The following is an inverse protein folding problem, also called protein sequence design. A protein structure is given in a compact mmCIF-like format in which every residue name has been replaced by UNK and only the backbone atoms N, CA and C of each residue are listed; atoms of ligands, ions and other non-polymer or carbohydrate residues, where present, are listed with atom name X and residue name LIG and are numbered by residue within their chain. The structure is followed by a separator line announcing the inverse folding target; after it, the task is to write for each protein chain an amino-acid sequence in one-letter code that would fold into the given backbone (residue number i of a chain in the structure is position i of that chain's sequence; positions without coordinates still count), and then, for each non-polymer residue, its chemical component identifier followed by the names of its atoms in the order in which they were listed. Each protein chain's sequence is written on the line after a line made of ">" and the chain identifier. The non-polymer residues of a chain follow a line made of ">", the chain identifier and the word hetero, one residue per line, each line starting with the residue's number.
data_IF_144535563987
#
_entry.id   IF_144535563987
#
_cell.length_a   1.000
_cell.length_b   1.000
_cell.length_c   1.000
_cell.angle_alpha   90.00
_cell.angle_beta   90.00
_cell.angle_gamma   90.00
#
_symmetry.space_group_name_H-M   'P 1'
#
loop_
_entity.id
_entity.type
_entity.pdbx_description
1 polymer ?
#
# COMPACT_ATOMS: atom_id res chain seq x y z
N UNK A 1 6.49 4.83 -6.03
CA UNK A 1 4.83 4.44 -5.69
C UNK A 1 4.44 5.12 -6.43
N UNK A 2 3.20 4.13 -7.49
CA UNK A 2 2.57 4.99 -8.20
C UNK A 2 1.51 6.35 -8.16
N UNK A 3 1.31 7.37 -9.50
CA UNK A 3 0.18 8.40 -8.98
C UNK A 3 -0.67 7.62 -7.82
N UNK A 4 -1.41 6.53 -8.73
CA UNK A 4 -2.52 5.75 -7.85
C UNK A 4 -2.17 5.76 -6.43
N UNK A 5 -1.14 5.10 -6.03
CA UNK A 5 -0.69 4.51 -4.29
C UNK A 5 -0.75 6.30 -3.86
N UNK A 6 -0.56 6.97 -4.44
CA UNK A 6 -0.12 8.43 -3.97
C UNK A 6 -1.33 9.29 -3.61
N UNK A 7 -2.47 9.58 -4.26
CA UNK A 7 -3.73 9.74 -3.73
C UNK A 7 -4.32 9.34 -2.83
N UNK A 8 -4.39 7.81 -3.31
CA UNK A 8 -5.58 6.75 -2.09
C UNK A 8 -4.45 6.79 -0.25
N UNK A 9 -3.54 7.24 -0.57
CA UNK A 9 -2.91 7.51 0.59
C UNK A 9 -3.28 9.23 1.07
N UNK A 10 -2.98 10.26 0.11
CA UNK A 10 -3.50 11.38 0.70
C UNK A 10 -4.92 11.72 1.11
N UNK A 11 -5.66 10.78 0.42
CA UNK A 11 -6.77 10.66 0.80
C UNK A 11 -7.45 10.02 2.34
N UNK A 12 -6.14 9.76 2.85
CA UNK A 12 -6.62 8.37 4.35
C UNK A 12 -7.28 7.41 3.90
N UNK A 13 -7.03 7.09 2.01
CA UNK A 13 -8.34 5.82 2.24
C UNK A 13 -7.21 4.48 2.20
N UNK A 14 -8.14 3.14 2.09
CA UNK A 14 -7.18 1.85 2.03
C UNK A 14 -6.59 1.77 0.85
N UNK A 15 -4.83 1.50 1.13
CA UNK A 15 -4.49 1.01 -0.06
C UNK A 15 -3.68 -0.22 -0.12
N UNK A 16 -4.23 -1.12 -1.28
CA UNK A 16 -3.52 -2.21 -1.50
C UNK A 16 -1.96 -2.32 -1.21
N UNK A 17 -1.49 -3.52 -0.16
CA UNK A 17 0.07 -3.37 0.07
C UNK A 17 0.83 -4.11 -1.27
N UNK A 18 0.02 -4.41 -2.52
CA UNK A 18 0.95 -4.78 -3.15
C UNK A 18 1.26 -3.55 -4.13
N UNK A 19 0.56 -2.43 -4.22
CA UNK A 19 1.96 -1.15 -5.01
C UNK A 19 3.40 -0.85 -3.79
N UNK A 20 3.32 -1.37 -2.75
CA UNK A 20 4.44 -0.92 -2.32
C UNK A 20 5.45 -1.89 -2.21
N UNK A 21 5.40 -3.29 -2.59
CA UNK A 21 5.77 -4.26 -3.22
C UNK A 21 6.92 -3.98 -3.98
N UNK A 22 7.97 -4.90 -4.26
CA UNK A 22 9.57 -4.39 -5.12
C UNK A 22 8.53 -4.69 -6.55
N UNK A 23 7.61 -5.50 -6.45
CA UNK A 23 7.20 -5.35 -7.81
C UNK A 23 6.33 -4.60 -8.14
N UNK A 24 5.92 -3.71 -7.11
CA UNK A 24 4.43 -2.95 -7.82
C UNK A 24 5.12 -1.43 -8.05
N UNK A 25 6.42 -1.17 -7.17
CA UNK A 25 7.21 -0.12 -7.26
C UNK A 25 7.94 -0.37 -8.60
N UNK A 26 8.40 -1.38 -9.03
CA UNK A 26 8.98 -1.93 -10.56
C UNK A 26 7.58 -1.03 -11.65
N UNK A 27 7.13 -1.76 -11.56
CA UNK A 27 5.77 -1.53 -12.68
C UNK A 27 4.96 -0.45 -12.64
N UNK A 28 5.14 0.30 -11.18
CA UNK A 28 5.04 2.04 -11.65
C UNK A 28 6.06 2.67 -12.24
N UNK A 29 7.29 2.15 -11.98
CA UNK A 29 8.64 2.90 -12.69
C UNK A 29 8.63 2.56 -14.31
N UNK A 30 8.28 1.36 -14.29
CA UNK A 30 7.58 1.00 -16.18
C UNK A 30 6.86 2.11 -16.86
N UNK A 31 5.97 2.30 -16.19
CA UNK A 31 4.48 2.77 -16.39
C UNK A 31 4.35 4.25 -16.54
N UNK A 32 5.38 4.37 -15.49
CA UNK A 32 6.04 6.11 -15.83
C UNK A 32 6.69 6.80 -16.99
N UNK A 33 7.16 5.53 -17.44
CA UNK A 33 7.70 5.67 -18.80
C UNK A 33 7.03 5.50 -20.28
N UNK A 34 6.09 4.81 -20.20
CA UNK A 34 5.52 4.67 -21.58
C UNK A 34 3.90 4.80 -21.62
N UNK A 35 3.60 5.77 -21.24
CA UNK A 35 2.27 6.40 -20.74
C UNK A 35 2.08 7.99 -21.29
N UNK A 36 2.10 8.37 -22.79
CA UNK A 36 1.53 9.73 -23.42
C UNK A 36 0.35 9.48 -22.80
N UNK A 37 -0.01 10.10 -21.58
CA UNK A 37 -1.65 9.80 -21.82
C UNK A 37 -2.23 11.16 -20.40
N UNK A 38 -2.41 12.29 -21.39
CA UNK A 38 -3.11 13.40 -21.01
C UNK A 38 -4.65 13.35 -19.96
N UNK A 39 -4.66 12.78 -19.33
CA UNK A 39 -6.21 12.44 -18.94
C UNK A 39 -5.61 12.70 -17.12
N UNK A 40 -5.80 14.02 -16.15
CA UNK A 40 -6.18 14.56 -15.05
C UNK A 40 -6.96 13.96 -14.37
N UNK A 41 -6.76 13.39 -13.30
CA UNK A 41 -7.42 12.77 -11.78
C UNK A 41 -7.49 14.67 -10.89
N UNK A 42 -8.43 14.86 -10.11
CA UNK A 42 -8.50 15.96 -9.54
C UNK A 42 -9.10 15.12 -8.20
N UNK A 43 -8.32 15.93 -7.08
CA UNK A 43 -8.48 15.27 -5.94
C UNK A 43 -8.53 16.32 -4.76
N UNK A 44 -9.12 16.33 -3.73
CA UNK A 44 -9.32 17.19 -2.74
C UNK A 44 -8.08 17.02 -1.18
N UNK A 45 -7.23 17.85 -1.01
CA UNK A 45 -6.37 17.68 -0.13
C UNK A 45 -6.96 17.76 1.39
N UNK A 46 -7.22 16.57 2.05
CA UNK A 46 -7.76 17.05 3.68
C UNK A 46 -7.03 18.11 4.56
N UNK A 47 -6.06 18.55 4.50
CA UNK A 47 -5.18 19.53 4.91
C UNK A 47 -5.41 20.65 4.57
N UNK A 48 -5.55 21.38 3.59
CA UNK A 48 -5.87 22.37 2.97
C UNK A 48 -7.18 22.73 2.31
N UNK A 49 -8.07 21.65 1.87
CA UNK A 49 -9.24 22.20 1.14
C UNK A 49 -8.95 21.93 -0.45
N UNK A 50 -7.60 22.36 -0.98
CA UNK A 50 -7.16 22.92 -1.65
C UNK A 50 -7.37 21.58 -3.22
N UNK A 51 -8.62 22.04 -4.17
CA UNK A 51 -8.07 20.71 -5.53
C UNK A 51 -6.99 20.72 -6.10
N UNK A 52 -6.62 19.45 -5.75
CA UNK A 52 -4.85 19.04 -6.40
C UNK A 52 -5.37 18.58 -7.69
N UNK A 53 -4.55 17.81 -8.61
CA UNK A 53 -4.33 17.34 -9.77
C UNK A 53 -2.94 16.53 -9.92
N UNK A 54 -3.74 15.42 -10.90
CA UNK A 54 -2.59 13.94 -11.31
C UNK A 54 -2.84 13.49 -12.66
N UNK A 55 -1.90 12.91 -12.88
CA UNK A 55 -2.37 12.14 -14.31
C UNK A 55 -2.69 10.33 -14.07
N UNK A 56 -3.49 10.33 -14.90
CA UNK A 56 -4.72 9.18 -14.90
C UNK A 56 -3.52 8.20 -15.53
N UNK A 57 -2.60 7.72 -15.38
CA UNK A 57 -1.56 6.62 -14.96
C UNK A 57 -2.04 6.23 -13.56
N UNK A 58 -2.61 6.93 -12.51
CA UNK A 58 -2.74 6.78 -11.49
C UNK A 58 -3.94 5.52 -11.47
N UNK A 59 -4.61 5.08 -12.74
CA UNK A 59 -5.67 3.78 -12.85
C UNK A 59 -5.27 2.59 -11.63
N UNK A 60 -5.82 1.80 -11.20
CA UNK A 60 -5.51 0.60 -10.31
C UNK A 60 -5.15 -0.52 -11.76
N UNK A 61 -3.78 -1.02 -11.29
CA UNK A 61 -3.41 -2.21 -12.06
C UNK A 61 -3.66 -2.88 -12.32
N UNK A 62 -4.43 -3.91 -13.61
CA UNK A 62 -5.18 -4.95 -13.55
C UNK A 62 -4.52 -6.43 -13.08
N UNK A 63 -3.55 -6.46 -12.75
CA UNK A 63 -2.32 -7.24 -12.25
C UNK A 63 -1.75 -7.23 -10.72
N UNK A 64 -2.52 -6.20 -10.47
CA UNK A 64 -2.36 -5.97 -8.85
C UNK A 64 -2.89 -7.32 -8.23
N UNK A 65 -1.81 -7.68 -7.58
CA UNK A 65 -2.04 -9.55 -6.54
C UNK A 65 -3.13 -8.74 -5.22
N UNK A 66 -3.72 -9.48 -5.33
CA UNK A 66 -4.64 -8.97 -4.07
C UNK A 66 -3.58 -9.37 -2.61
N UNK A 67 -4.06 -8.79 -1.55
CA UNK A 67 -3.28 -8.99 -0.18
C UNK A 67 -3.16 -10.33 0.59
N UNK A 68 -4.06 -11.00 0.29
CA UNK A 68 -4.25 -12.30 0.42
C UNK A 68 -3.36 -13.07 0.21
N UNK A 69 -3.29 -12.76 -1.20
CA UNK A 69 -1.96 -13.91 -2.26
C UNK A 69 -0.52 -13.40 -2.18
N UNK A 70 -0.66 -12.35 -1.46
CA UNK A 70 1.10 -11.69 -1.05
C UNK A 70 1.95 -12.67 -0.19
N UNK A 71 2.84 -13.22 -0.51
CA UNK A 71 4.22 -13.36 0.75
C UNK A 71 4.47 -12.61 1.49
N UNK A 72 4.89 -13.18 2.87
CA UNK A 72 5.63 -12.54 3.95
C UNK A 72 7.03 -11.76 3.64
N UNK A 73 7.42 -12.35 2.84
CA UNK A 73 8.82 -11.40 2.12
C UNK A 73 8.45 -9.57 1.43
N UNK A 74 6.57 -10.02 0.51
CA UNK A 74 6.35 -9.02 0.06
C UNK A 74 5.25 -8.15 1.25
N UNK A 75 5.03 -8.67 2.00
CA UNK A 75 4.34 -8.03 2.94
C UNK A 75 5.37 -7.22 3.90
N UNK A 76 6.40 -7.96 4.36
CA UNK A 76 7.75 -7.13 4.56
C UNK A 76 8.32 -6.27 3.95
N UNK A 77 8.36 -6.06 2.73
CA UNK A 77 8.66 -5.08 2.12
C UNK A 77 7.50 -3.94 1.88
N UNK A 78 6.32 -4.25 1.45
CA UNK A 78 5.32 -3.38 1.52
C UNK A 78 5.35 -2.20 2.73
N UNK A 79 5.34 -3.21 3.79
CA UNK A 79 5.25 -2.45 4.93
C UNK A 79 6.12 -1.46 5.39
N UNK A 80 7.29 -1.68 5.15
CA UNK A 80 8.70 -0.85 5.35
C UNK A 80 8.62 0.45 3.92
N UNK A 81 8.00 0.18 3.12
CA UNK A 81 7.93 1.39 2.22
C UNK A 81 6.18 1.87 2.62
N UNK A 82 5.22 1.27 2.90
CA UNK A 82 3.78 2.07 3.45
C UNK A 82 3.98 3.15 4.53
N UNK A 83 4.76 2.42 5.55
CA UNK A 83 4.36 3.53 6.95
C UNK A 83 5.32 4.21 6.88
N UNK A 84 6.48 4.82 6.32
CA UNK A 84 6.81 6.10 6.01
C UNK A 84 6.16 7.19 5.10
N UNK A 85 5.72 6.40 4.12
CA UNK A 85 5.13 7.51 3.18
C UNK A 85 3.84 7.79 3.80
N UNK A 86 2.65 6.93 4.45
CA UNK A 86 1.44 7.39 5.73
C UNK A 86 2.15 8.69 6.58
N UNK A 87 3.62 8.38 6.97
CA UNK A 87 4.11 10.02 7.60
C UNK A 87 4.57 11.22 7.09
N UNK A 88 4.90 11.19 5.67
CA UNK A 88 4.88 12.01 4.67
C UNK A 88 3.75 12.49 3.83
N UNK A 89 2.69 11.84 4.13
CA UNK A 89 1.34 12.63 3.45
C UNK A 89 0.34 12.66 4.67
N UNK A 90 0.77 12.94 5.83
CA UNK A 90 0.23 14.05 7.19
C UNK A 90 -0.96 13.03 7.39
N UNK A 91 -1.13 11.95 7.44
CA UNK A 91 -1.58 11.02 8.18
C UNK A 91 -1.64 10.98 9.79
N UNK A 92 -2.33 11.05 10.91
CA UNK A 92 -2.72 10.82 12.53
C UNK A 92 -1.53 10.36 12.68
N UNK A 93 -0.68 10.62 13.64
CA UNK A 93 -0.06 9.60 14.39
C UNK A 93 -0.53 8.62 15.17
N UNK A 94 -1.84 9.27 15.60
CA UNK A 94 -1.78 7.54 16.69
C UNK A 94 -2.31 6.66 15.57
N UNK A 95 -3.05 7.27 14.16
CA UNK A 95 -3.18 5.84 13.40
C UNK A 95 -2.13 5.38 12.70
N UNK A 96 -0.75 6.03 12.78
CA UNK A 96 0.51 5.58 11.80
C UNK A 96 0.73 4.57 13.26
N UNK A 97 0.50 4.59 14.52
CA UNK A 97 0.79 4.36 15.72
C UNK A 97 -0.12 2.90 15.67
N UNK A 98 -0.89 3.01 15.24
CA UNK A 98 -1.84 1.31 15.40
C UNK A 98 -1.73 1.43 14.46
N UNK A 99 -1.41 1.58 13.59
CA UNK A 99 -1.03 0.45 12.43
C UNK A 99 0.48 0.00 12.84
N UNK A 100 1.30 0.70 12.84
CA UNK A 100 2.57 0.06 12.93
C UNK A 100 2.96 -1.13 14.11
N UNK A 101 2.06 -0.83 15.43
CA UNK A 101 1.59 -2.09 15.93
C UNK A 101 1.03 -3.76 15.80
N UNK A 102 0.07 -3.39 14.72
CA UNK A 102 -0.43 -4.20 14.01
C UNK A 102 0.36 -4.91 13.05
N UNK A 103 1.12 -3.88 12.48
CA UNK A 103 2.29 -5.03 11.49
C UNK A 103 3.64 -5.74 11.98
N UNK A 104 3.90 -5.08 13.08
CA UNK A 104 4.74 -4.87 14.13
C UNK A 104 4.63 -6.98 14.95
N UNK A 105 3.14 -7.18 15.06
CA UNK A 105 2.76 -7.85 15.64
C UNK A 105 2.75 -8.95 14.76
N UNK A 106 1.95 -8.69 13.65
CA UNK A 106 1.56 -9.56 12.42
C UNK A 106 3.55 -10.32 11.94
N UNK A 107 4.51 -9.19 11.84
CA UNK A 107 5.29 -9.76 11.29
C UNK A 107 6.41 -10.64 12.46
N UNK A 108 6.28 -10.13 13.70
CA UNK A 108 7.02 -11.56 14.85
C UNK A 108 6.03 -12.25 15.20
N UNK A 109 4.66 -12.48 14.60
CA UNK A 109 3.99 -13.53 15.34
C UNK A 109 4.09 -15.01 15.15
N UNK A 110 4.56 -15.74 16.28
CA UNK A 110 4.95 -17.02 16.27
C UNK A 110 4.58 -18.11 15.18
N UNK A 111 3.37 -17.79 14.59
CA UNK A 111 2.76 -18.25 13.31
C UNK A 111 3.44 -18.08 11.72
N UNK A 112 4.14 -17.37 11.94
CA UNK A 112 4.78 -16.85 10.56
C UNK A 112 6.07 -17.97 10.33
N UNK A 113 6.71 -18.20 11.72
CA UNK A 113 7.78 -18.98 11.85
C UNK A 113 7.66 -20.09 12.10
N UNK A 114 6.49 -20.91 11.92
CA UNK A 114 5.65 -22.44 12.52
C UNK A 114 6.43 -23.21 11.16
N UNK A 115 6.40 -24.46 10.99
CA UNK A 115 6.47 -25.33 10.26
C UNK A 115 5.60 -25.65 9.72
N UNK A 116 3.83 -25.69 10.29
CA UNK A 116 2.67 -25.48 9.71
C UNK A 116 2.48 -24.30 8.58
N UNK A 117 2.24 -24.69 7.11
CA UNK A 117 1.61 -23.56 5.88
C UNK A 117 0.26 -22.64 6.52
N UNK A 118 -0.57 -23.68 7.16
CA UNK A 118 -1.71 -23.59 7.60
C UNK A 118 -1.58 -22.05 8.27
N UNK A 119 0.01 -22.22 9.59
CA UNK A 119 -0.35 -20.91 10.34
C UNK A 119 -0.20 -19.44 9.62
N UNK A 120 0.85 -19.65 8.60
CA UNK A 120 1.42 -18.54 7.73
C UNK A 120 0.28 -18.51 6.80
N UNK A 121 -0.16 -18.44 6.55
CA UNK A 121 -1.52 -18.43 5.56
C UNK A 121 -2.56 -17.82 6.10
N UNK A 122 -3.32 -18.08 7.41
CA UNK A 122 -3.77 -17.49 8.44
C UNK A 122 -3.45 -16.27 8.70
N UNK A 123 -2.22 -16.14 8.55
CA UNK A 123 -1.79 -14.92 9.04
C UNK A 123 -2.11 -13.63 7.98
N UNK A 124 -1.58 -14.31 6.64
CA UNK A 124 -2.16 -13.77 5.20
C UNK A 124 -3.52 -13.49 4.83
N UNK A 125 -4.32 -14.18 5.18
CA UNK A 125 -6.11 -13.98 5.14
C UNK A 125 -6.27 -13.17 6.32
N UNK A 126 -5.78 -13.22 7.82
CA UNK A 126 -6.19 -12.08 8.47
C UNK A 126 -5.80 -10.97 8.12
N UNK A 127 -4.29 -10.60 7.96
CA UNK A 127 -4.07 -8.97 7.28
C UNK A 127 -4.98 -8.67 6.34
N UNK A 128 -5.29 -8.99 5.31
CA UNK A 128 -6.16 -9.36 3.99
C UNK A 128 -7.50 -8.74 4.21
N UNK A 129 -8.43 -9.18 5.68
CA UNK A 129 -9.30 -8.51 6.08
C UNK A 129 -9.39 -7.44 6.81
N UNK A 130 -7.98 -6.98 7.36
CA UNK A 130 -8.21 -6.02 8.38
C UNK A 130 -7.73 -4.59 7.35
N UNK A 131 -9.07 -3.71 6.69
CA UNK A 131 -8.69 -3.08 5.94
C UNK A 131 -9.16 -1.49 6.46
#
# INVERSE_FOLDING_TARGET
>A
PSPFTICTLTEGKHCPLWYFTNQGLQTAKTSAGTGDNDTIIFFTDPGSNTMNWMPATAKKNPGAIHDKDLSFKDITVAVTNYVPLMQRHGWEADRILILSKFWQNLLTHNYRFSSNQVDARALIHYQAEQR
#
